data_IF_883144335737
#
_entry.id   IF_883144335737
#
_cell.length_a   1.000
_cell.length_b   1.000
_cell.length_c   1.000
_cell.angle_alpha   90.00
_cell.angle_beta   90.00
_cell.angle_gamma   90.00
#
_symmetry.space_group_name_H-M   'P 1'
#
loop_
_entity.id
_entity.type
_entity.pdbx_description
1 polymer ?
#
# COMPACT_ATOMS: atom_id res chain seq x y z
N UNK A 1 -32.69 -7.70 12.55
CA UNK A 1 -31.49 -7.43 13.20
C UNK A 1 -30.36 -7.25 11.81
N UNK A 2 -30.74 -7.93 10.48
CA UNK A 2 -29.93 -7.69 9.58
C UNK A 2 -29.73 -5.97 8.62
N UNK A 3 -30.49 -5.30 9.39
CA UNK A 3 -30.23 -3.75 8.91
C UNK A 3 -28.48 -3.21 9.79
N UNK A 4 -28.27 -3.36 10.68
CA UNK A 4 -26.99 -3.23 11.64
C UNK A 4 -26.16 -3.85 11.38
N UNK A 5 -25.99 -4.57 10.26
CA UNK A 5 -24.74 -5.56 10.16
C UNK A 5 -23.91 -4.57 9.05
N UNK A 6 -25.09 -4.16 7.86
CA UNK A 6 -24.53 -3.56 6.63
C UNK A 6 -24.29 -1.74 7.12
N UNK A 7 -24.98 -1.53 8.04
CA UNK A 7 -24.84 -0.09 8.71
C UNK A 7 -23.66 -0.39 9.79
N UNK A 8 -23.21 -1.35 10.17
CA UNK A 8 -22.02 -1.00 11.08
C UNK A 8 -20.96 -1.25 10.05
N UNK A 9 -20.76 -1.83 8.86
CA UNK A 9 -19.47 -1.84 8.06
C UNK A 9 -19.57 -0.35 7.24
N UNK A 10 -20.58 0.36 7.11
CA UNK A 10 -20.50 1.33 6.63
C UNK A 10 -20.58 2.62 7.81
N UNK A 11 -20.89 2.41 8.73
CA UNK A 11 -20.04 3.09 9.83
C UNK A 11 -18.44 2.97 10.54
N UNK A 12 -18.31 1.76 10.57
CA UNK A 12 -16.88 1.40 11.07
C UNK A 12 -15.74 2.10 9.77
N UNK A 13 -16.04 2.43 8.45
CA UNK A 13 -15.43 2.86 7.70
C UNK A 13 -15.90 4.83 7.89
N UNK A 14 -16.76 5.17 8.76
CA UNK A 14 -17.06 6.71 8.51
C UNK A 14 -16.20 7.42 10.08
N UNK A 15 -15.98 6.51 10.82
CA UNK A 15 -15.36 6.34 12.48
C UNK A 15 -13.56 6.89 12.87
N UNK A 16 -13.24 5.95 11.44
CA UNK A 16 -11.65 5.86 11.88
C UNK A 16 -10.55 6.72 10.22
N UNK A 17 -11.22 7.13 9.70
CA UNK A 17 -10.21 7.99 8.30
C UNK A 17 -11.13 9.87 8.67
N UNK A 18 -10.08 10.16 9.47
CA UNK A 18 -10.11 11.71 8.28
C UNK A 18 -9.82 11.77 7.34
N UNK A 19 -10.56 11.71 6.15
CA UNK A 19 -9.86 11.95 5.02
C UNK A 19 -9.57 12.99 4.61
N UNK A 20 -8.55 13.56 4.18
CA UNK A 20 -7.68 14.63 4.15
C UNK A 20 -8.34 15.57 2.92
N UNK A 21 -9.17 16.46 3.37
CA UNK A 21 -10.04 17.50 2.53
C UNK A 21 -9.23 18.25 1.65
N UNK A 22 -7.95 18.45 2.00
CA UNK A 22 -6.91 19.14 1.38
C UNK A 22 -6.60 18.88 -0.44
N UNK A 23 -7.15 18.04 -0.80
CA UNK A 23 -7.17 17.29 -2.58
C UNK A 23 -8.15 18.00 -2.87
N UNK A 24 -8.57 19.29 -3.24
CA UNK A 24 -9.90 19.58 -3.83
C UNK A 24 -9.31 19.90 -5.33
N UNK A 25 -7.87 20.30 -5.12
CA UNK A 25 -7.57 20.47 -6.73
C UNK A 25 -7.46 19.42 -7.52
N UNK A 26 -7.07 17.56 -7.69
CA UNK A 26 -7.42 16.71 -7.67
C UNK A 26 -8.33 16.36 -8.24
N UNK A 27 -9.99 16.43 -7.48
CA UNK A 27 -10.98 16.21 -7.86
C UNK A 27 -11.82 16.78 -8.91
N UNK A 28 -11.65 17.64 -9.07
CA UNK A 28 -12.20 18.83 -10.39
C UNK A 28 -11.63 17.92 -11.58
N UNK A 29 -10.07 17.73 -11.48
CA UNK A 29 -9.49 17.68 -12.81
C UNK A 29 -10.15 15.96 -13.10
N UNK A 30 -10.09 14.83 -11.98
CA UNK A 30 -10.66 13.76 -12.39
C UNK A 30 -12.08 13.55 -12.65
N UNK A 31 -12.68 14.30 -12.01
CA UNK A 31 -13.79 14.63 -12.46
C UNK A 31 -14.11 15.67 -14.26
N UNK A 32 -13.33 16.17 -14.55
CA UNK A 32 -13.13 16.14 -16.31
C UNK A 32 -12.75 15.20 -16.80
N UNK A 33 -12.23 14.94 -16.50
CA UNK A 33 -11.41 13.09 -17.12
C UNK A 33 -12.46 12.18 -17.08
N UNK A 34 -13.25 11.76 -16.20
CA UNK A 34 -14.37 11.17 -15.93
C UNK A 34 -15.09 11.20 -17.11
N UNK A 35 -15.87 12.58 -17.23
CA UNK A 35 -16.84 13.44 -18.17
C UNK A 35 -16.00 12.68 -19.94
N UNK A 36 -14.94 13.30 -19.92
CA UNK A 36 -13.93 13.27 -21.24
C UNK A 36 -14.33 11.21 -21.63
N UNK A 37 -13.84 10.72 -20.77
CA UNK A 37 -14.07 9.53 -21.49
C UNK A 37 -15.10 9.03 -21.25
N UNK A 38 -16.29 9.13 -21.09
CA UNK A 38 -17.58 8.65 -21.21
C UNK A 38 -18.09 9.48 -22.48
N UNK A 39 -17.85 10.52 -23.09
CA UNK A 39 -17.90 10.65 -24.22
C UNK A 39 -17.06 10.55 -25.42
N UNK A 40 -15.55 9.65 -25.27
CA UNK A 40 -14.87 9.02 -25.97
C UNK A 40 -15.43 7.76 -26.22
N UNK A 41 -16.24 7.20 -25.35
CA UNK A 41 -16.83 5.32 -25.60
C UNK A 41 -18.36 5.71 -25.54
N UNK A 42 -18.76 5.89 -26.66
CA UNK A 42 -20.47 5.99 -26.69
C UNK A 42 -20.83 4.44 -26.44
N UNK A 43 -20.46 3.88 -26.83
CA UNK A 43 -20.82 2.04 -26.49
C UNK A 43 -21.13 1.49 -25.15
N UNK A 44 -21.06 1.81 -24.19
CA UNK A 44 -21.18 1.13 -22.67
C UNK A 44 -22.67 0.84 -22.70
N UNK A 45 -23.97 1.06 -23.34
CA UNK A 45 -24.90 0.75 -23.23
C UNK A 45 -25.40 -0.58 -23.80
N UNK A 46 -24.54 -1.35 -24.13
CA UNK A 46 -24.39 -3.05 -24.49
C UNK A 46 -23.88 -3.65 -23.39
N UNK A 47 -22.53 -2.89 -22.19
CA UNK A 47 -22.60 -4.08 -21.22
C UNK A 47 -23.51 -4.29 -19.94
N UNK A 48 -24.69 -3.09 -19.93
CA UNK A 48 -25.87 -3.64 -18.81
C UNK A 48 -26.47 -4.36 -19.30
N UNK A 49 -26.73 -5.41 -20.54
CA UNK A 49 -27.81 -6.12 -20.96
C UNK A 49 -27.31 -7.31 -21.76
N UNK A 50 -25.76 -7.58 -21.70
CA UNK A 50 -25.57 -8.76 -22.73
C UNK A 50 -24.80 -9.94 -21.15
N UNK A 51 -25.37 -9.60 -20.08
CA UNK A 51 -24.82 -10.82 -18.66
C UNK A 51 -25.73 -11.62 -18.75
N UNK A 52 -26.61 -12.20 -19.26
CA UNK A 52 -27.55 -12.90 -19.25
C UNK A 52 -26.86 -14.10 -19.25
N UNK A 53 -25.71 -13.97 -20.51
CA UNK A 53 -24.43 -15.80 -20.52
C UNK A 53 -23.88 -16.23 -19.73
N UNK A 54 -24.49 -17.21 -18.81
CA UNK A 54 -23.80 -18.15 -17.78
C UNK A 54 -22.14 -18.67 -18.30
N UNK A 55 -21.29 -17.80 -18.21
CA UNK A 55 -19.80 -18.71 -18.66
C UNK A 55 -19.66 -19.24 -16.64
N UNK A 56 -19.45 -20.26 -17.21
CA UNK A 56 -19.38 -21.49 -15.73
C UNK A 56 -17.68 -20.95 -15.35
N UNK A 57 -17.81 -19.86 -14.67
CA UNK A 57 -16.15 -19.71 -13.86
C UNK A 57 -15.89 -20.69 -13.21
N UNK A 58 -14.76 -21.08 -13.33
CA UNK A 58 -13.94 -22.34 -12.53
C UNK A 58 -13.71 -21.48 -11.16
N UNK A 59 -14.52 -22.70 -10.22
CA UNK A 59 -14.91 -22.05 -9.15
C UNK A 59 -13.44 -21.91 -8.14
N UNK A 60 -12.69 -20.62 -7.58
CA UNK A 60 -11.86 -21.01 -6.77
C UNK A 60 -12.49 -21.59 -5.56
N UNK A 61 -11.81 -22.47 -5.18
CA UNK A 61 -12.25 -23.00 -3.58
C UNK A 61 -12.62 -22.53 -3.01
N UNK A 62 -13.79 -22.93 -2.24
CA UNK A 62 -14.25 -22.59 -0.86
C UNK A 62 -14.33 -21.04 -0.53
N UNK A 63 -14.96 -20.38 -1.79
CA UNK A 63 -15.07 -18.81 -1.27
C UNK A 63 -16.39 -18.75 -0.44
N UNK A 64 -16.40 -18.88 1.04
CA UNK A 64 -16.48 -19.20 2.36
C UNK A 64 -18.14 -18.67 2.03
N UNK A 65 -18.70 -18.99 3.13
CA UNK A 65 -20.28 -18.20 3.80
C UNK A 65 -20.42 -16.85 3.42
N UNK A 66 -19.34 -16.00 3.72
CA UNK A 66 -19.17 -14.41 3.82
C UNK A 66 -19.82 -13.81 2.38
N UNK A 67 -18.96 -14.39 1.20
CA UNK A 67 -19.73 -13.86 -0.21
C UNK A 67 -20.85 -14.30 -1.00
N UNK A 68 -21.56 -15.76 0.01
CA UNK A 68 -22.80 -15.82 -0.27
C UNK A 68 -23.34 -15.75 0.41
N UNK A 69 -23.37 -14.59 1.75
CA UNK A 69 -24.06 -14.19 2.85
C UNK A 69 -24.20 -12.58 2.31
N UNK A 70 -23.25 -11.79 1.70
CA UNK A 70 -23.20 -11.02 0.68
C UNK A 70 -23.67 -10.87 -0.48
N UNK A 71 -23.90 -11.11 -1.08
CA UNK A 71 -24.24 -11.45 -2.40
C UNK A 71 -26.26 -12.04 -2.03
N UNK A 72 -26.27 -12.64 -0.88
CA UNK A 72 -27.44 -12.87 -0.70
C UNK A 72 -28.43 -11.61 -0.19
N UNK A 73 -27.69 -10.58 0.93
CA UNK A 73 -28.20 -9.63 0.93
C UNK A 73 -28.25 -8.63 0.08
N UNK A 74 -27.07 -8.03 -0.33
CA UNK A 74 -27.51 -7.18 -2.11
C UNK A 74 -28.46 -7.43 -2.71
N UNK A 75 -29.06 -8.76 -2.86
CA UNK A 75 -29.93 -9.37 -3.92
C UNK A 75 -31.28 -8.99 -3.26
N UNK A 76 -31.50 -8.78 -2.16
CA UNK A 76 -33.34 -8.61 -1.65
C UNK A 76 -33.10 -7.17 -1.91
N UNK A 77 -32.54 -6.28 -2.23
CA UNK A 77 -32.72 -4.54 -2.54
C UNK A 77 -32.90 -4.24 -3.87
N UNK A 78 -33.97 -3.67 -3.74
CA UNK A 78 -34.46 -2.98 -5.30
C UNK A 78 -33.15 -2.67 -6.12
N UNK A 79 -33.55 -2.48 -7.57
CA UNK A 79 -32.38 -1.95 -8.62
C UNK A 79 -33.03 -0.35 -8.34
N UNK A 80 -32.33 0.78 -8.13
CA UNK A 80 -32.71 2.11 -8.39
C UNK A 80 -32.62 2.83 -8.85
N UNK A 81 -34.21 3.33 -9.90
CA UNK A 81 -34.52 4.04 -10.89
C UNK A 81 -33.53 5.56 -10.88
N UNK A 82 -33.50 5.52 -12.01
CA UNK A 82 -32.64 6.87 -12.18
C UNK A 82 -33.07 8.07 -11.90
N UNK A 83 -34.34 8.28 -11.82
CA UNK A 83 -35.27 9.60 -11.17
C UNK A 83 -35.17 9.67 -9.82
N UNK A 84 -34.88 8.30 -9.17
CA UNK A 84 -34.43 8.17 -7.63
C UNK A 84 -33.15 8.35 -7.37
N UNK A 85 -32.49 8.04 -7.80
CA UNK A 85 -31.49 7.99 -7.69
C UNK A 85 -30.64 9.74 -7.81
N UNK A 86 -31.34 10.41 -8.77
CA UNK A 86 -30.99 11.64 -9.18
C UNK A 86 -32.02 12.60 -7.72
N UNK A 87 -32.61 12.09 -7.16
CA UNK A 87 -33.42 12.85 -6.02
C UNK A 87 -32.43 12.96 -4.97
N UNK A 88 -31.97 11.73 -4.57
CA UNK A 88 -30.74 11.28 -3.70
C UNK A 88 -29.74 11.84 -3.49
N UNK A 89 -29.18 12.10 -4.82
CA UNK A 89 -28.17 12.75 -5.14
C UNK A 89 -28.00 14.48 -5.11
N UNK A 90 -29.23 14.89 -5.31
CA UNK A 90 -29.48 16.40 -5.08
C UNK A 90 -29.22 16.62 -3.43
N UNK A 91 -30.07 15.88 -3.05
CA UNK A 91 -30.00 15.67 -1.12
C UNK A 91 -28.54 15.52 -0.23
N UNK A 92 -27.84 14.82 -0.95
CA UNK A 92 -26.56 14.14 -0.43
C UNK A 92 -25.38 16.13 -1.00
N UNK A 93 -25.72 16.47 -2.28
CA UNK A 93 -25.10 17.87 -2.77
C UNK A 93 -25.39 19.03 -1.46
N UNK A 94 -26.86 18.44 -1.05
CA UNK A 94 -27.42 19.98 -0.10
C UNK A 94 -26.57 19.51 0.85
N UNK A 95 -26.35 18.22 1.49
CA UNK A 95 -25.41 17.65 2.77
C UNK A 95 -24.35 18.36 2.89
N UNK A 96 -23.89 18.09 1.66
CA UNK A 96 -22.36 18.47 1.45
C UNK A 96 -22.08 19.97 2.06
N UNK A 97 -23.04 20.77 0.76
CA UNK A 97 -23.00 22.13 0.87
C UNK A 97 -23.43 22.84 2.77
N UNK A 98 -24.46 22.02 3.07
CA UNK A 98 -24.66 22.42 4.61
C UNK A 98 -23.32 21.79 5.10
N UNK A 99 -22.92 21.11 5.28
CA UNK A 99 -21.33 20.48 5.73
C UNK A 99 -20.23 21.74 5.90
N UNK A 100 -19.83 22.17 4.22
CA UNK A 100 -19.08 23.28 4.24
C UNK A 100 -19.65 24.63 5.17
N UNK A 101 -20.92 24.92 4.99
CA UNK A 101 -21.45 26.44 5.58
C UNK A 101 -21.31 26.20 7.39
N UNK A 102 -21.24 24.79 8.02
CA UNK A 102 -21.45 24.59 9.10
C UNK A 102 -19.82 24.80 9.91
N UNK A 103 -19.24 24.51 8.80
CA UNK A 103 -17.37 24.67 8.68
C UNK A 103 -17.18 26.05 9.37
N UNK A 104 -17.38 26.47 8.01
CA UNK A 104 -17.07 28.18 7.80
C UNK A 104 -17.75 28.29 9.24
N UNK A 105 -19.02 28.29 9.16
CA UNK A 105 -19.25 29.07 10.83
C UNK A 105 -18.54 28.36 11.69
N UNK A 106 -18.24 28.01 12.09
CA UNK A 106 -17.21 27.81 13.25
C UNK A 106 -16.05 27.87 13.31
N UNK A 107 -15.36 28.11 11.88
CA UNK A 107 -14.46 29.19 11.99
C UNK A 107 -14.33 30.57 12.45
N UNK A 108 -15.37 31.13 11.73
CA UNK A 108 -16.22 32.40 11.60
C UNK A 108 -15.89 32.79 13.87
N UNK A 109 -17.15 31.92 14.26
CA UNK A 109 -16.83 31.71 15.63
C UNK A 109 -15.82 31.48 16.32
N UNK A 110 -15.17 30.68 15.71
CA UNK A 110 -13.60 30.81 17.17
C UNK A 110 -13.10 31.94 16.65
N UNK A 111 -13.15 32.42 15.76
CA UNK A 111 -12.21 34.05 15.34
C UNK A 111 -12.94 35.10 16.24
N UNK A 112 -14.47 35.24 16.45
CA UNK A 112 -15.20 36.30 16.59
C UNK A 112 -15.50 35.69 17.71
N UNK A 113 -15.58 34.84 18.83
CA UNK A 113 -15.45 34.97 19.92
C UNK A 113 -16.99 34.36 20.43
N UNK A 114 -18.00 34.29 19.13
CA UNK A 114 -19.35 34.32 19.39
C UNK A 114 -20.05 32.66 18.98
N UNK A 115 -20.46 32.40 19.55
CA UNK A 115 -21.29 30.19 19.61
C UNK A 115 -21.66 30.90 18.38
N UNK A 116 -22.09 29.58 17.69
CA UNK A 116 -22.55 29.67 16.04
C UNK A 116 -24.31 29.41 16.50
N UNK A 117 -25.28 30.09 16.01
CA UNK A 117 -26.77 30.60 16.23
C UNK A 117 -27.26 28.89 16.40
N UNK A 118 -28.10 28.16 17.92
CA UNK A 118 -28.21 26.51 17.95
C UNK A 118 -29.19 26.52 16.89
N UNK A 119 -30.18 27.60 15.92
CA UNK A 119 -31.06 26.99 15.48
C UNK A 119 -31.01 26.90 14.08
N UNK A 120 -30.07 27.54 13.62
CA UNK A 120 -28.99 27.30 12.31
C UNK A 120 -28.01 25.92 12.23
N UNK A 121 -27.35 25.91 13.07
CA UNK A 121 -26.56 24.31 13.37
C UNK A 121 -27.50 23.51 13.45
N UNK A 122 -28.61 23.38 14.01
CA UNK A 122 -29.80 22.57 13.88
C UNK A 122 -30.01 21.70 12.45
N UNK A 123 -30.86 22.91 12.38
CA UNK A 123 -31.35 23.21 10.88
C UNK A 123 -29.80 22.45 9.52
N UNK A 124 -28.56 22.76 9.67
CA UNK A 124 -27.62 22.18 8.95
C UNK A 124 -27.36 20.99 9.46
N UNK A 125 -27.33 20.38 10.28
CA UNK A 125 -27.21 19.21 10.85
C UNK A 125 -28.11 18.12 10.66
N UNK A 126 -29.61 18.63 10.21
CA UNK A 126 -30.81 17.92 9.61
C UNK A 126 -30.46 17.93 8.53
N UNK A 127 -30.02 18.58 7.49
CA UNK A 127 -29.70 18.71 5.91
C UNK A 127 -28.52 17.73 6.16
N UNK A 128 -27.68 17.52 6.37
CA UNK A 128 -26.00 16.61 6.63
C UNK A 128 -26.57 15.03 6.95
N UNK A 129 -27.30 14.99 7.56
CA UNK A 129 -28.19 13.81 8.21
C UNK A 129 -28.95 12.86 7.12
N UNK A 130 -29.69 14.11 6.54
CA UNK A 130 -30.75 13.75 5.20
C UNK A 130 -29.91 13.50 3.79
N UNK A 131 -28.67 14.13 3.95
CA UNK A 131 -27.70 13.67 2.80
C UNK A 131 -26.76 12.92 3.04
N UNK A 132 -26.54 12.00 4.10
CA UNK A 132 -25.87 10.86 4.61
C UNK A 132 -26.65 9.43 4.41
N UNK A 133 -27.88 9.76 4.77
CA UNK A 133 -29.13 8.49 4.55
C UNK A 133 -29.42 8.50 3.09
N UNK A 134 -29.44 9.73 2.31
CA UNK A 134 -29.54 9.64 0.97
C UNK A 134 -28.40 9.12 0.23
N UNK A 135 -27.52 9.26 0.83
CA UNK A 135 -25.86 8.54 0.15
C UNK A 135 -26.09 7.24 0.40
N UNK A 136 -26.28 6.58 1.73
CA UNK A 136 -26.12 5.06 2.25
C UNK A 136 -27.17 4.50 1.35
N UNK A 137 -28.72 4.78 0.64
CA UNK A 137 -29.60 4.65 0.11
C UNK A 137 -28.98 4.42 -1.55
N UNK A 138 -28.45 5.18 -2.13
CA UNK A 138 -27.56 5.20 -3.53
C UNK A 138 -26.63 4.25 -3.69
N UNK A 139 -25.78 4.02 -2.28
CA UNK A 139 -25.20 2.87 -2.67
C UNK A 139 -25.35 1.88 -2.33
N UNK A 140 -26.42 1.57 -0.91
CA UNK A 140 -27.09 0.17 -1.60
C UNK A 140 -27.85 -0.25 -2.54
N UNK A 141 -28.55 0.61 -3.44
CA UNK A 141 -29.42 0.68 -4.81
C UNK A 141 -28.44 0.12 -5.90
N UNK A 142 -26.68 0.50 -5.49
CA UNK A 142 -25.85 0.27 -6.66
C UNK A 142 -25.00 -1.12 -5.89
N UNK A 143 -24.83 -1.30 -5.15
CA UNK A 143 -23.79 -2.75 -5.04
C UNK A 143 -23.70 -3.95 -5.70
N UNK A 144 -24.82 -3.69 -6.22
CA UNK A 144 -24.90 -5.06 -7.43
C UNK A 144 -24.20 -4.31 -8.89
N UNK A 145 -24.05 -3.13 -9.19
CA UNK A 145 -23.31 -2.94 -10.11
C UNK A 145 -21.77 -3.02 -9.88
N UNK A 146 -21.80 -2.38 -8.90
CA UNK A 146 -20.04 -3.47 -8.23
C UNK A 146 -19.56 -4.49 -8.31
N UNK A 147 -20.36 -5.07 -7.82
CA UNK A 147 -20.16 -6.73 -7.94
C UNK A 147 -20.31 -7.13 -9.53
N UNK A 148 -20.64 -6.68 -10.17
CA UNK A 148 -20.63 -6.75 -11.93
C UNK A 148 -19.42 -6.31 -12.22
N UNK A 149 -18.76 -5.49 -12.20
CA UNK A 149 -17.74 -4.87 -12.43
C UNK A 149 -16.58 -5.54 -12.19
N UNK A 150 -16.61 -5.64 -10.58
CA UNK A 150 -15.78 -6.49 -9.79
C UNK A 150 -15.21 -7.96 -10.10
N UNK A 151 -16.61 -8.73 -10.46
CA UNK A 151 -15.79 -9.71 -11.00
C UNK A 151 -15.06 -10.21 -12.71
N UNK A 152 -15.17 -8.97 -13.38
CA UNK A 152 -13.80 -9.36 -14.26
C UNK A 152 -12.50 -9.12 -13.88
N UNK A 153 -12.53 -8.54 -12.66
CA UNK A 153 -10.78 -8.67 -12.52
C UNK A 153 -10.63 -9.36 -11.28
N UNK A 154 -11.18 -10.33 -10.89
CA UNK A 154 -10.83 -11.55 -10.23
C UNK A 154 -9.55 -12.54 -10.40
N UNK A 155 -9.49 -12.16 -12.14
CA UNK A 155 -8.33 -13.18 -12.42
C UNK A 155 -6.98 -12.40 -12.52
N UNK A 156 -7.14 -11.04 -12.03
CA UNK A 156 -6.55 -9.86 -12.55
C UNK A 156 -5.54 -9.51 -11.15
N UNK A 157 -6.25 -10.53 -9.89
CA UNK A 157 -5.54 -10.51 -8.20
C UNK A 157 -4.83 -11.22 -8.39
N UNK A 158 -3.40 -10.74 -7.42
CA UNK A 158 -2.90 -11.78 -6.86
C UNK A 158 -2.83 -12.41 -5.74
N UNK A 159 -3.15 -11.31 -5.00
CA UNK A 159 -3.13 -12.27 -3.35
C UNK A 159 -4.79 -11.23 -2.87
N UNK A 160 -5.67 -10.04 -3.56
CA UNK A 160 -6.78 -9.67 -3.14
C UNK A 160 -7.69 -10.49 -3.12
N UNK A 161 -8.73 -10.87 -2.38
CA UNK A 161 -9.47 -11.34 -2.12
C UNK A 161 -11.18 -11.18 -2.87
N UNK A 162 -11.88 -11.62 -3.77
CA UNK A 162 -12.81 -11.15 -4.52
C UNK A 162 -13.81 -9.76 -3.58
N UNK A 163 -13.81 -10.24 -1.93
CA UNK A 163 -14.63 -9.17 -1.67
C UNK A 163 -14.18 -8.06 -1.47
N UNK A 164 -12.60 -8.14 -1.54
CA UNK A 164 -12.15 -6.92 -1.51
C UNK A 164 -12.07 -6.21 -2.92
N UNK A 165 -11.80 -6.54 -3.75
CA UNK A 165 -12.34 -5.85 -5.22
C UNK A 165 -13.63 -5.20 -4.93
N UNK A 166 -14.97 -6.11 -4.07
CA UNK A 166 -16.00 -5.60 -4.31
C UNK A 166 -15.89 -4.20 -3.52
N UNK A 167 -14.92 -4.48 -2.39
CA UNK A 167 -14.73 -3.28 -1.29
C UNK A 167 -14.26 -2.26 -1.88
N UNK A 168 -12.99 -2.08 -2.74
CA UNK A 168 -12.31 -0.97 -3.51
C UNK A 168 -13.65 -1.04 -4.40
N UNK A 169 -14.58 -1.23 -4.97
CA UNK A 169 -15.41 -0.99 -5.76
C UNK A 169 -16.19 0.11 -5.15
N UNK A 170 -16.70 -0.58 -3.88
CA UNK A 170 -17.93 -0.04 -3.12
C UNK A 170 -17.25 2.00 -3.02
N UNK A 171 -15.74 1.85 -2.90
CA UNK A 171 -14.91 3.03 -2.19
C UNK A 171 -15.33 4.25 -3.80
N UNK A 172 -15.11 3.07 -4.69
CA UNK A 172 -15.29 4.07 -5.68
C UNK A 172 -16.83 5.13 -6.09
N UNK A 173 -17.38 4.13 -5.65
CA UNK A 173 -19.41 4.18 -6.11
C UNK A 173 -19.14 5.48 -5.28
N UNK A 174 -18.99 5.41 -3.74
CA UNK A 174 -18.92 5.91 -2.92
C UNK A 174 -18.27 7.82 -3.69
N UNK A 175 -16.83 7.73 -3.92
CA UNK A 175 -16.40 8.92 -4.89
C UNK A 175 -17.71 9.63 -5.62
N UNK A 176 -18.26 8.81 -6.63
CA UNK A 176 -19.07 8.60 -8.13
C UNK A 176 -20.34 9.64 -7.47
N UNK A 177 -20.82 9.49 -6.08
CA UNK A 177 -21.54 10.01 -5.55
C UNK A 177 -21.33 11.65 -5.64
N UNK A 178 -20.41 11.35 -5.03
CA UNK A 178 -20.11 13.22 -4.24
C UNK A 178 -19.80 14.18 -5.69
N UNK A 179 -18.98 13.35 -6.60
CA UNK A 179 -18.96 13.83 -8.15
C UNK A 179 -19.43 13.88 -9.10
N UNK A 180 -20.77 13.29 -8.71
CA UNK A 180 -21.76 13.64 -10.31
C UNK A 180 -22.83 15.16 -10.25
N UNK A 181 -22.15 14.89 -11.07
CA UNK A 181 -23.21 16.75 -11.98
C UNK A 181 -24.77 15.58 -12.68
N UNK A 182 -25.75 16.22 -12.19
CA UNK A 182 -27.03 15.98 -12.33
C UNK A 182 -27.25 16.57 -13.97
N UNK A 183 -26.80 17.92 -14.26
CA UNK A 183 -27.16 18.81 -15.16
C UNK A 183 -26.85 18.35 -16.14
N UNK A 184 -25.68 17.18 -16.59
CA UNK A 184 -24.91 16.59 -17.75
C UNK A 184 -25.72 15.55 -18.13
N UNK A 185 -27.14 15.13 -17.84
CA UNK A 185 -28.19 14.57 -18.71
C UNK A 185 -27.51 12.35 -18.99
N UNK A 186 -26.08 12.47 -18.05
CA UNK A 186 -25.69 10.80 -18.26
C UNK A 186 -26.31 10.27 -17.38
N UNK A 187 -26.59 8.58 -17.23
CA UNK A 187 -27.07 8.19 -16.35
C UNK A 187 -25.74 7.99 -15.18
N UNK A 188 -26.66 8.05 -13.96
CA UNK A 188 -25.73 7.76 -12.75
C UNK A 188 -24.69 6.14 -12.78
N UNK A 189 -25.15 5.16 -13.68
CA UNK A 189 -24.15 4.03 -13.66
C UNK A 189 -23.01 4.07 -14.73
N UNK A 190 -23.12 4.82 -15.59
CA UNK A 190 -22.21 5.46 -16.42
C UNK A 190 -21.28 5.86 -16.12
N UNK A 191 -21.52 6.79 -15.54
CA UNK A 191 -20.27 7.41 -14.50
C UNK A 191 -20.01 6.71 -13.56
N UNK A 192 -20.60 6.04 -12.60
CA UNK A 192 -20.37 5.15 -11.52
C UNK A 192 -19.27 3.95 -12.17
N UNK A 193 -19.69 3.39 -13.34
CA UNK A 193 -18.78 2.61 -13.22
C UNK A 193 -17.29 2.88 -14.10
N UNK A 194 -16.90 4.18 -14.31
CA UNK A 194 -15.82 4.71 -14.66
C UNK A 194 -14.86 4.57 -13.19
N UNK A 195 -15.54 5.45 -11.90
CA UNK A 195 -14.34 5.33 -10.58
C UNK A 195 -14.73 4.09 -10.24
N UNK A 196 -15.71 3.00 -10.11
CA UNK A 196 -15.47 1.73 -9.93
C UNK A 196 -14.33 1.11 -10.42
N UNK A 197 -14.27 1.48 -11.61
CA UNK A 197 -13.12 0.76 -12.55
C UNK A 197 -11.71 1.04 -12.31
N UNK A 198 -11.55 2.57 -12.07
CA UNK A 198 -10.06 3.18 -11.59
C UNK A 198 -9.96 3.16 -10.25
N UNK A 199 -10.66 2.94 -9.17
CA UNK A 199 -10.56 2.38 -8.17
C UNK A 199 -10.55 1.06 -7.78
N UNK A 200 -10.94 0.25 -8.44
CA UNK A 200 -10.29 -1.61 -8.77
C UNK A 200 -8.92 -1.68 -9.07
N UNK A 201 -8.53 -1.02 -10.38
CA UNK A 201 -7.47 -0.94 -11.20
C UNK A 201 -6.62 0.07 -10.17
N UNK A 202 -6.76 0.56 -9.66
CA UNK A 202 -5.76 1.27 -8.83
C UNK A 202 -5.39 0.54 -7.22
N UNK A 203 -6.16 -0.02 -6.52
CA UNK A 203 -5.98 -1.04 -5.72
C UNK A 203 -5.02 -2.40 -6.09
N UNK A 204 -5.73 -2.88 -7.34
CA UNK A 204 -5.06 -3.82 -7.98
C UNK A 204 -2.98 -3.82 -8.12
N UNK A 205 -2.80 -2.52 -8.55
CA UNK A 205 -1.78 -1.85 -8.99
C UNK A 205 -1.09 -1.38 -7.58
N UNK A 206 -1.25 -0.81 -6.67
CA UNK A 206 -0.77 -0.48 -5.13
C UNK A 206 -1.25 -1.18 -4.29
N UNK A 207 -2.18 -1.71 -3.91
CA UNK A 207 -2.25 -2.67 -2.67
C UNK A 207 -2.11 -4.21 -2.69
N UNK A 208 -2.27 -4.83 -4.03
CA UNK A 208 -2.87 -6.30 -3.93
C UNK A 208 -1.04 -6.92 -4.33
N UNK A 209 -0.12 -6.10 -4.75
CA UNK A 209 1.34 -6.60 -4.86
C UNK A 209 2.25 -6.53 -3.40
N UNK A 210 2.88 -8.16 -2.91
CA UNK A 210 3.42 -7.80 -1.41
C UNK A 210 4.41 -6.76 -1.02
N UNK A 211 4.94 -6.21 -2.49
CA UNK A 211 5.93 -5.17 -2.03
C UNK A 211 5.12 -4.18 -3.10
N UNK A 212 4.83 -2.72 -1.67
CA UNK A 212 3.91 -1.99 -2.73
C UNK A 212 5.10 -1.04 -3.59
N UNK A 213 4.02 -0.86 -4.88
CA UNK A 213 4.93 0.31 -5.96
C UNK A 213 4.00 1.21 -6.22
N UNK A 214 5.01 2.46 -6.54
CA UNK A 214 4.31 3.59 -7.14
C UNK A 214 3.32 3.40 -8.57
N UNK A 215 2.33 3.88 -8.52
CA UNK A 215 1.28 3.73 -9.60
C UNK A 215 2.01 4.13 -11.11
N UNK A 216 2.97 4.79 -11.52
CA UNK A 216 3.67 5.21 -12.78
C UNK A 216 4.28 3.68 -13.31
N UNK A 217 4.69 2.75 -11.96
CA UNK A 217 5.45 1.48 -12.77
C UNK A 217 4.81 0.41 -12.57
N UNK A 218 2.98 0.22 -12.42
CA UNK A 218 2.45 -0.03 -12.76
C UNK A 218 1.83 -0.55 -13.28
N UNK A 219 1.46 1.52 -14.18
CA UNK A 219 1.27 1.72 -15.31
C UNK A 219 2.03 1.35 -16.74
N UNK A 220 2.71 1.49 -15.88
CA UNK A 220 4.27 1.64 -17.28
C UNK A 220 4.29 0.00 -17.43
N UNK A 221 4.21 -1.28 -16.54
CA UNK A 221 4.16 -2.40 -16.81
C UNK A 221 3.45 -3.08 -17.29
N UNK A 222 1.67 -2.53 -16.99
CA UNK A 222 0.55 -2.89 -17.98
C UNK A 222 1.00 -2.35 -19.47
N UNK A 223 1.68 -1.70 -19.98
CA UNK A 223 1.43 -1.20 -21.27
C UNK A 223 2.36 -1.87 -21.56
N UNK A 224 3.84 -2.61 -21.09
CA UNK A 224 4.88 -3.31 -21.70
C UNK A 224 4.57 -4.56 -21.49
N UNK A 225 3.67 -5.08 -20.89
CA UNK A 225 2.80 -6.79 -21.17
C UNK A 225 1.43 -6.46 -22.18
N UNK A 226 0.88 -5.28 -22.22
CA UNK A 226 -0.04 -5.33 -23.35
C UNK A 226 0.77 -5.22 -24.76
N UNK A 227 1.99 -4.36 -24.98
CA UNK A 227 2.98 -4.60 -26.18
C UNK A 227 3.45 -5.73 -26.18
N UNK A 228 3.60 -5.91 -25.39
CA UNK A 228 4.55 -7.85 -25.75
C UNK A 228 3.46 -9.01 -25.86
N UNK A 229 2.14 -8.81 -25.46
CA UNK A 229 1.23 -9.47 -26.14
C UNK A 229 1.02 -9.62 -27.72
N UNK A 230 1.12 -8.65 -27.68
CA UNK A 230 0.96 -7.81 -29.51
C UNK A 230 1.74 -8.51 -30.66
N UNK A 231 3.16 -8.33 -29.49
CA UNK A 231 4.16 -8.63 -30.73
C UNK A 231 4.51 -9.39 -30.92
N UNK A 232 4.14 -10.92 -29.75
CA UNK A 232 3.92 -11.79 -29.40
C UNK A 232 2.59 -12.58 -30.64
N UNK A 233 1.72 -12.28 -30.99
CA UNK A 233 0.55 -12.30 -31.80
C UNK A 233 1.55 -12.21 -32.98
N UNK A 234 2.03 -11.15 -33.19
CA UNK A 234 2.28 -10.94 -34.62
C UNK A 234 3.54 -11.60 -35.05
N UNK A 235 3.65 -12.43 -33.93
CA UNK A 235 5.56 -13.07 -34.39
C UNK A 235 6.72 -12.51 -34.35
N UNK A 236 6.49 -11.30 -33.43
CA UNK A 236 8.30 -10.74 -33.40
C UNK A 236 8.37 -10.74 -31.90
N UNK A 237 9.50 -10.63 -31.78
CA UNK A 237 10.67 -10.55 -30.38
C UNK A 237 10.51 -9.69 -29.78
N UNK A 238 10.14 -10.06 -28.75
CA UNK A 238 9.67 -9.66 -27.44
C UNK A 238 10.42 -9.61 -26.28
N UNK A 239 11.84 -10.02 -26.45
CA UNK A 239 12.40 -10.10 -25.07
C UNK A 239 13.66 -8.88 -24.83
N UNK A 240 14.16 -7.90 -26.33
CA UNK A 240 14.67 -7.09 -26.53
C UNK A 240 14.30 -5.60 -25.35
N UNK A 241 14.28 -4.95 -24.75
CA UNK A 241 13.66 -4.23 -24.42
C UNK A 241 13.68 -2.70 -25.44
N UNK A 242 14.74 -2.73 -25.75
CA UNK A 242 15.14 -1.93 -27.11
C UNK A 242 13.89 -2.40 -28.40
N UNK A 243 13.55 -3.42 -28.87
CA UNK A 243 12.22 -3.21 -29.42
C UNK A 243 11.00 -3.26 -28.79
N UNK A 244 10.76 -3.44 -27.80
CA UNK A 244 9.53 -3.36 -26.84
C UNK A 244 9.60 -1.73 -26.98
N UNK A 245 10.71 -1.43 -26.50
CA UNK A 245 9.95 0.28 -26.73
C UNK A 245 10.23 1.10 -28.04
N UNK A 246 10.90 0.88 -28.99
CA UNK A 246 10.47 0.98 -30.45
C UNK A 246 9.02 0.57 -30.94
N UNK A 247 8.45 -0.21 -30.52
CA UNK A 247 7.04 -1.26 -30.85
C UNK A 247 5.98 0.27 -30.22
N UNK A 248 6.36 0.27 -29.13
CA UNK A 248 5.52 1.63 -28.39
C UNK A 248 5.06 2.71 -28.69
N UNK A 249 6.40 3.13 -29.37
CA UNK A 249 6.52 4.41 -29.63
C UNK A 249 6.52 4.88 -31.50
N UNK A 250 6.52 3.40 -31.92
CA UNK A 250 6.70 3.48 -33.22
C UNK A 250 7.28 4.43 -33.99
N UNK A 251 7.15 5.43 -34.60
CA UNK A 251 7.97 6.49 -35.50
C UNK A 251 8.47 7.28 -35.03
N UNK A 252 7.81 7.61 -33.65
CA UNK A 252 8.37 8.28 -32.33
C UNK A 252 9.25 8.50 -31.39
N UNK A 253 9.80 7.31 -31.69
CA UNK A 253 10.77 6.84 -30.66
C UNK A 253 12.49 7.49 -31.41
N UNK A 254 12.69 7.79 -32.74
CA UNK A 254 13.65 8.23 -33.02
C UNK A 254 13.98 9.51 -32.57
N UNK A 255 12.25 10.49 -32.89
CA UNK A 255 12.60 12.01 -32.72
C UNK A 255 12.56 12.22 -30.94
N UNK A 256 12.76 11.33 -29.74
CA UNK A 256 13.09 11.87 -28.97
C UNK A 256 14.50 12.07 -28.32
N UNK A 257 14.41 12.67 -27.44
CA UNK A 257 16.00 13.31 -26.77
C UNK A 257 16.48 11.85 -26.28
N UNK A 258 17.91 11.25 -26.28
CA UNK A 258 18.47 10.51 -25.37
C UNK A 258 18.16 10.47 -24.17
N UNK A 259 17.93 11.04 -23.30
CA UNK A 259 17.48 10.99 -21.90
C UNK A 259 15.89 10.70 -21.81
N UNK A 260 15.27 11.06 -22.80
CA UNK A 260 13.82 10.55 -22.64
C UNK A 260 13.60 8.87 -23.43
N UNK A 261 14.90 8.46 -24.20
CA UNK A 261 14.96 6.99 -24.46
C UNK A 261 15.85 6.07 -23.31
N UNK A 262 16.15 6.45 -22.58
CA UNK A 262 17.12 5.95 -21.33
C UNK A 262 15.76 6.20 -20.24
N UNK A 263 15.37 7.03 -19.76
CA UNK A 263 14.07 7.01 -19.04
C UNK A 263 12.89 5.74 -19.46
N UNK A 264 12.34 5.75 -20.84
CA UNK A 264 11.44 5.09 -21.07
C UNK A 264 12.18 3.65 -21.05
N UNK A 265 13.17 2.97 -21.79
CA UNK A 265 13.74 1.89 -20.95
C UNK A 265 14.64 1.23 -20.04
N UNK A 266 14.58 2.47 -19.03
CA UNK A 266 14.79 2.24 -17.34
C UNK A 266 13.11 1.26 -17.24
N UNK A 267 12.24 2.03 -17.88
CA UNK A 267 11.02 1.33 -16.86
C UNK A 267 10.70 0.14 -17.70
N UNK A 268 11.08 0.41 -19.19
CA UNK A 268 10.48 -1.13 -19.45
C UNK A 268 11.45 -2.30 -18.90
N UNK A 269 12.75 -2.29 -18.51
CA UNK A 269 13.57 -2.92 -18.01
C UNK A 269 13.42 -3.17 -16.60
N UNK A 270 12.48 -2.23 -15.68
CA UNK A 270 12.11 -2.85 -14.32
C UNK A 270 11.04 -3.54 -14.34
N UNK A 271 10.27 -3.16 -15.68
CA UNK A 271 9.03 -4.23 -15.67
C UNK A 271 9.48 -5.18 -16.29
N UNK A 272 10.33 -5.59 -17.03
CA UNK A 272 10.66 -6.89 -17.58
C UNK A 272 11.53 -7.71 -16.45
N UNK A 273 11.97 -7.20 -15.51
CA UNK A 273 12.88 -7.73 -14.16
C UNK A 273 11.54 -8.05 -13.43
N UNK A 274 10.74 -7.55 -12.79
CA UNK A 274 9.65 -7.69 -11.71
C UNK A 274 9.35 -9.21 -12.00
N UNK A 275 9.83 -9.98 -10.50
CA UNK A 275 8.97 -11.25 -10.90
C UNK A 275 8.13 -10.99 -9.45
N UNK A 276 7.21 -11.45 -9.57
CA UNK A 276 5.90 -12.03 -8.13
C UNK A 276 6.84 -12.60 -6.73
N UNK A 277 6.80 -12.12 -5.74
CA UNK A 277 7.91 -12.66 -4.76
C UNK A 277 6.94 -14.46 -4.94
N UNK A 278 8.02 -15.17 -4.62
CA UNK A 278 7.95 -16.36 -4.73
C UNK A 278 7.35 -16.82 -2.60
N UNK A 279 6.37 -17.72 -2.19
CA UNK A 279 5.99 -18.11 -1.20
C UNK A 279 6.81 -18.88 -0.63
N UNK A 280 7.83 -18.93 0.56
CA UNK A 280 8.28 -19.48 1.41
C UNK A 280 8.24 -21.00 2.15
N UNK A 281 6.54 -21.19 1.83
CA UNK A 281 6.08 -22.16 2.67
C UNK A 281 5.84 -22.92 1.31
N UNK A 282 6.05 -22.88 -0.38
CA UNK A 282 5.95 -23.40 -1.38
C UNK A 282 7.05 -24.36 -1.48
N UNK A 283 6.49 -25.99 -1.73
CA UNK A 283 7.30 -27.26 -1.53
C UNK A 283 8.68 -26.93 -2.90
N UNK A 284 9.62 -26.98 -2.94
CA UNK A 284 11.14 -26.88 -3.57
C UNK A 284 10.67 -27.99 -4.46
N UNK A 285 9.79 -29.35 -4.56
CA UNK A 285 9.95 -30.18 -5.28
C UNK A 285 8.54 -30.06 -5.65
N UNK A 286 8.15 -29.90 -7.20
CA UNK A 286 6.59 -30.46 -7.35
C UNK A 286 6.36 -31.86 -7.98
N UNK A 287 7.21 -32.48 -8.00
CA UNK A 287 6.86 -33.83 -8.57
C UNK A 287 6.59 -35.01 -7.65
N UNK A 288 5.40 -35.29 -7.89
CA UNK A 288 4.30 -36.26 -7.13
C UNK A 288 5.38 -37.41 -6.50
N UNK A 289 6.24 -37.53 -6.62
CA UNK A 289 6.93 -39.13 -6.75
C UNK A 289 8.18 -38.82 -5.53
N UNK A 290 7.87 -37.74 -4.85
CA UNK A 290 8.78 -37.26 -3.92
C UNK A 290 8.05 -37.22 -2.49
N UNK A 291 7.98 -37.87 -1.49
CA UNK A 291 7.26 -37.55 0.06
C UNK A 291 7.79 -36.29 0.37
N UNK A 292 8.60 -35.92 0.16
CA UNK A 292 9.64 -34.49 0.92
C UNK A 292 8.76 -33.56 0.12
N UNK A 293 8.14 -33.03 1.08
CA UNK A 293 6.95 -31.36 1.03
C UNK A 293 7.77 -30.40 2.01
N UNK A 294 9.28 -30.43 1.53
CA UNK A 294 10.02 -29.68 2.39
C UNK A 294 9.86 -28.23 1.73
N UNK A 295 9.45 -27.14 2.72
CA UNK A 295 9.14 -26.00 2.25
C UNK A 295 10.44 -24.94 2.05
N UNK A 296 10.24 -24.23 0.55
CA UNK A 296 11.53 -23.38 0.12
C UNK A 296 12.47 -22.34 1.16
N UNK A 297 11.80 -22.18 2.45
CA UNK A 297 12.48 -21.69 4.02
C UNK A 297 13.05 -22.07 4.36
N UNK A 298 13.11 -23.53 4.30
CA UNK A 298 14.43 -24.79 4.92
C UNK A 298 15.71 -24.28 4.36
N UNK A 299 15.74 -24.31 2.71
CA UNK A 299 16.59 -23.71 1.99
C UNK A 299 17.42 -22.80 1.93
N UNK A 300 16.60 -21.76 2.72
CA UNK A 300 17.33 -20.13 2.85
C UNK A 300 18.24 -20.33 3.63
N UNK A 301 20.04 -20.14 3.89
CA UNK A 301 20.53 -19.76 4.95
C UNK A 301 20.15 -18.64 5.68
N UNK A 302 20.57 -18.36 7.08
CA UNK A 302 20.44 -17.27 7.51
C UNK A 302 21.68 -16.49 6.97
N UNK A 303 21.74 -15.10 6.92
CA UNK A 303 22.38 -13.91 6.40
C UNK A 303 23.03 -13.79 7.90
N UNK A 304 23.13 -13.94 9.26
CA UNK A 304 23.38 -13.57 10.54
C UNK A 304 24.66 -13.99 10.87
N UNK A 305 25.65 -13.99 11.33
CA UNK A 305 26.86 -14.56 11.07
C UNK A 305 26.76 -15.00 12.42
N UNK A 306 25.85 -14.66 13.92
CA UNK A 306 25.76 -14.88 14.54
C UNK A 306 24.93 -16.51 14.89
N UNK A 307 24.06 -16.81 13.88
CA UNK A 307 23.69 -17.73 14.03
C UNK A 307 24.32 -18.98 13.84
N UNK A 308 25.35 -18.63 12.83
CA UNK A 308 26.57 -19.64 13.11
C UNK A 308 27.46 -19.99 14.69
N UNK A 309 26.68 -21.77 15.11
CA UNK A 309 27.05 -22.42 16.33
C UNK A 309 28.95 -21.77 16.55
N UNK A 310 29.84 -22.02 15.32
CA UNK A 310 31.06 -21.54 15.99
C UNK A 310 31.63 -20.37 16.26
N UNK A 311 30.77 -19.78 15.11
CA UNK A 311 31.21 -17.99 15.27
C UNK A 311 30.48 -17.46 16.57
N UNK A 312 29.47 -17.97 16.95
CA UNK A 312 28.81 -17.91 18.24
C UNK A 312 29.36 -18.26 19.70
N UNK A 313 29.93 -18.99 19.36
CA UNK A 313 30.98 -20.02 20.44
C UNK A 313 31.95 -19.15 20.81
N UNK A 314 33.02 -19.04 19.78
CA UNK A 314 34.06 -18.00 19.39
C UNK A 314 33.71 -17.06 20.02
N UNK A 315 32.79 -16.31 19.78
CA UNK A 315 32.67 -14.82 20.31
C UNK A 315 32.27 -15.20 21.36
N UNK A 316 31.25 -15.81 21.81
CA UNK A 316 31.30 -15.89 24.06
C UNK A 316 32.56 -16.76 24.33
N UNK A 317 33.37 -17.22 24.00
CA UNK A 317 34.97 -17.13 24.50
C UNK A 317 35.29 -15.86 24.37
N UNK A 318 35.78 -15.32 23.59
CA UNK A 318 36.33 -14.08 23.31
C UNK A 318 35.89 -12.90 24.48
N UNK A 319 34.41 -13.29 24.40
CA UNK A 319 33.91 -12.12 25.57
C UNK A 319 34.40 -12.51 27.33
N UNK A 320 33.77 -13.67 27.35
CA UNK A 320 34.71 -14.26 28.71
C UNK A 320 36.02 -13.64 28.95
N UNK A 321 37.24 -14.19 27.67
CA UNK A 321 38.32 -13.64 27.93
C UNK A 321 38.69 -12.54 28.05
N UNK A 322 37.90 -11.27 27.13
CA UNK A 322 38.24 -10.46 27.71
C UNK A 322 37.53 -10.08 28.74
N UNK A 323 36.61 -10.49 29.68
CA UNK A 323 35.80 -9.65 30.26
C UNK A 323 36.89 -10.55 31.84
N UNK A 324 37.73 -11.66 32.16
CA UNK A 324 38.42 -11.58 32.80
C UNK A 324 39.85 -10.75 32.69
N UNK A 325 40.18 -10.43 31.52
CA UNK A 325 41.44 -9.34 31.10
C UNK A 325 41.14 -8.72 32.18
N UNK A 326 39.81 -7.48 32.17
CA UNK A 326 39.20 -6.25 32.18
C UNK A 326 38.67 -6.28 33.77
N UNK A 327 38.86 -7.62 34.12
CA UNK A 327 38.36 -7.73 35.76
C UNK A 327 40.25 -7.87 36.64
N UNK A 328 40.64 -8.25 35.28
CA UNK A 328 42.87 -8.13 36.35
C UNK A 328 42.77 -6.78 36.21
N UNK A 329 42.32 -6.04 35.75
CA UNK A 329 43.04 -4.57 35.54
C UNK A 329 42.35 -3.53 36.77
N UNK A 330 43.01 -2.52 37.04
CA UNK A 330 42.83 -1.30 37.91
C UNK A 330 41.31 -0.97 37.75
N UNK A 331 40.34 -0.64 38.16
CA UNK A 331 38.93 -0.40 38.05
C UNK A 331 38.41 0.79 36.94
N UNK A 332 39.18 1.68 37.29
CA UNK A 332 39.28 2.99 36.76
C UNK A 332 39.96 3.08 34.84
N UNK A 333 41.01 2.38 34.79
CA UNK A 333 41.41 2.04 33.34
C UNK A 333 40.22 0.66 32.70
N UNK A 334 39.80 -0.25 33.21
CA UNK A 334 38.65 -0.86 32.81
C UNK A 334 37.18 -0.35 32.54
N UNK A 335 37.27 0.80 33.25
CA UNK A 335 35.85 1.19 33.13
C UNK A 335 35.80 2.14 31.67
N UNK A 336 37.06 3.02 31.91
CA UNK A 336 37.29 3.77 30.11
C UNK A 336 37.31 2.65 29.24
N UNK A 337 37.66 1.45 29.33
CA UNK A 337 37.94 0.90 27.98
C UNK A 337 36.09 0.41 27.16
N UNK A 338 35.78 -0.50 28.73
CA UNK A 338 34.09 -0.55 28.74
C UNK A 338 33.56 0.43 27.80
N UNK A 339 33.74 1.68 28.25
CA UNK A 339 32.46 2.68 28.10
C UNK A 339 33.38 2.82 26.92
N UNK A 340 34.55 3.09 26.20
CA UNK A 340 35.00 3.67 24.68
C UNK A 340 34.87 2.49 23.90
N UNK A 341 34.47 1.23 24.29
CA UNK A 341 34.53 0.22 22.79
C UNK A 341 32.87 -0.52 23.15
N UNK A 342 32.29 0.07 23.89
CA UNK A 342 30.99 0.06 24.53
C UNK A 342 30.80 -1.75 24.89
N UNK A 343 31.23 -1.82 25.76
CA UNK A 343 31.67 -3.14 25.65
C UNK A 343 30.51 -3.62 26.58
N UNK A 344 29.80 -2.83 27.55
CA UNK A 344 28.21 -2.95 28.46
C UNK A 344 27.29 -2.84 27.58
N UNK A 345 26.93 -1.68 26.90
CA UNK A 345 25.91 -1.03 26.48
C UNK A 345 25.93 -1.35 25.08
N UNK A 346 26.74 -1.64 24.13
CA UNK A 346 26.70 -1.70 22.98
C UNK A 346 27.04 -0.52 21.81
N UNK A 347 27.36 0.44 23.11
CA UNK A 347 27.39 1.91 22.37
C UNK A 347 28.76 2.29 23.09
N UNK A 348 29.40 2.67 22.05
CA UNK A 348 30.72 2.99 22.38
C UNK A 348 30.73 4.96 22.29
N UNK A 349 31.61 4.94 23.29
CA UNK A 349 31.42 6.71 24.06
C UNK A 349 32.90 7.60 23.44
N UNK A 350 32.49 8.70 23.16
CA UNK A 350 33.67 10.00 22.74
C UNK A 350 34.21 9.95 24.20
N UNK A 351 35.58 10.07 23.77
CA UNK A 351 36.29 10.34 24.62
C UNK A 351 35.82 11.77 25.43
N UNK A 352 35.22 12.89 24.88
CA UNK A 352 34.58 13.86 25.79
C UNK A 352 33.65 13.68 26.42
N UNK A 353 32.40 12.63 25.71
CA UNK A 353 31.63 11.65 26.84
C UNK A 353 32.17 11.39 28.06
N UNK A 354 33.00 9.98 28.04
CA UNK A 354 33.71 9.72 29.12
C UNK A 354 34.58 10.25 29.76
N UNK A 355 34.91 11.31 29.51
CA UNK A 355 36.12 12.54 30.30
C UNK A 355 34.70 13.42 31.02
N UNK A 356 33.48 13.78 30.66
CA UNK A 356 32.42 14.11 31.29
C UNK A 356 32.26 13.70 32.92
N UNK A 357 31.88 12.04 32.27
CA UNK A 357 31.46 10.97 33.00
C UNK A 357 32.43 10.86 34.15
N UNK A 358 33.76 10.51 34.06
CA UNK A 358 34.69 10.24 35.05
C UNK A 358 35.58 11.78 35.71
N UNK A 359 34.79 12.71 35.48
CA UNK A 359 35.56 14.14 35.96
C UNK A 359 36.73 13.84 35.08
N UNK A 360 37.47 13.92 34.36
CA UNK A 360 38.43 13.88 33.74
C UNK A 360 38.33 14.64 32.33
N UNK A 361 39.99 15.15 31.94
CA UNK A 361 40.04 15.75 30.88
C UNK A 361 40.09 15.18 29.82
N UNK A 362 39.42 15.46 28.61
CA UNK A 362 39.63 14.50 26.86
C UNK A 362 41.20 14.03 26.94
N UNK A 363 42.00 14.92 27.20
CA UNK A 363 43.25 14.69 26.81
C UNK A 363 43.57 13.71 27.69
N UNK A 364 43.62 13.69 28.73
CA UNK A 364 43.53 12.56 30.37
C UNK A 364 43.02 11.26 30.08
N UNK A 365 41.55 10.67 29.25
CA UNK A 365 41.27 9.74 28.73
C UNK A 365 41.79 9.33 27.91
N UNK A 366 42.20 9.68 27.09
CA UNK A 366 43.18 9.71 25.48
C UNK A 366 44.63 8.79 25.95
N UNK A 367 45.10 9.15 27.02
CA UNK A 367 46.17 8.79 27.47
C UNK A 367 46.32 7.79 28.44
N UNK A 368 44.98 7.41 29.46
CA UNK A 368 45.04 5.94 29.48
C UNK A 368 44.44 5.40 28.87
N UNK A 369 43.45 5.54 27.48
CA UNK A 369 43.68 4.37 26.51
C UNK A 369 44.67 3.94 26.24
N UNK A 370 45.34 4.45 25.84
CA UNK A 370 46.63 4.11 24.43
C UNK A 370 47.41 3.30 25.82
N UNK A 371 47.71 4.12 26.93
CA UNK A 371 48.69 3.33 27.97
C UNK A 371 47.87 1.92 28.34
N UNK A 372 46.63 1.88 27.83
CA UNK A 372 45.96 0.58 28.62
C UNK A 372 45.85 -0.32 27.77
N UNK A 373 46.02 0.04 26.32
CA UNK A 373 45.96 -0.86 24.81
C UNK A 373 47.58 -0.84 24.95
N UNK A 374 48.62 -0.46 24.97
CA UNK A 374 49.84 -0.88 25.03
C UNK A 374 50.09 -1.90 25.95
N UNK A 375 49.53 -1.94 27.54
CA UNK A 375 49.36 -2.83 28.13
C UNK A 375 49.06 -3.97 27.97
N UNK A 376 48.53 -3.86 27.42
CA UNK A 376 47.34 -4.99 27.11
C UNK A 376 48.37 -5.77 25.64
N UNK A 377 48.32 -5.05 24.46
CA UNK A 377 49.42 -5.45 23.39
C UNK A 377 50.56 -6.13 23.90
N UNK A 378 51.79 -5.75 24.99
CA UNK A 378 52.49 -6.38 25.24
C UNK A 378 52.29 -7.39 26.51
N UNK A 379 51.81 -7.34 27.20
CA UNK A 379 51.16 -7.79 28.10
C UNK A 379 50.48 -9.67 27.58
N UNK A 380 50.76 -10.36 28.90
CA UNK A 380 50.02 -12.06 28.70
C UNK A 380 48.72 -11.88 27.99
N UNK A 381 48.01 -11.20 28.32
CA UNK A 381 46.25 -10.53 27.62
C UNK A 381 46.64 -10.77 26.24
N UNK A 382 47.67 -9.91 25.58
CA UNK A 382 47.79 -9.79 24.21
C UNK A 382 48.05 -11.08 23.29
N UNK A 383 48.54 -11.82 24.34
CA UNK A 383 48.88 -13.22 23.82
C UNK A 383 47.61 -14.31 23.92
N UNK A 384 46.85 -14.13 24.50
CA UNK A 384 45.56 -14.38 24.68
C UNK A 384 44.03 -14.58 24.03
N UNK A 385 44.49 -13.06 23.56
CA UNK A 385 43.57 -12.57 22.58
C UNK A 385 44.24 -12.85 20.60
N UNK A 386 45.21 -13.49 21.12
CA UNK A 386 45.69 -13.31 19.61
C UNK A 386 45.35 -14.37 18.99
N UNK A 387 45.09 -15.69 19.52
CA UNK A 387 44.20 -16.75 19.32
C UNK A 387 42.90 -16.77 18.72
N UNK A 388 42.29 -15.51 19.02
CA UNK A 388 40.96 -15.31 18.16
C UNK A 388 40.71 -14.64 16.88
N UNK A 389 42.33 -13.57 16.69
CA UNK A 389 42.31 -13.02 15.47
C UNK A 389 43.11 -13.55 14.18
N UNK A 390 43.26 -15.32 14.46
CA UNK A 390 42.82 -16.14 13.31
C UNK A 390 41.82 -16.86 12.96
#
# INVERSE_FOLDING_TARGET
MTSKLLCGIITAFNEGGVVDITNTSNLAADRALAYEAIERQPETEEIAASNEQETEAKQPGNIGDHVAMYLSQIGSIPIMPQVEANRCIEKVQKGNAAAEQLETLRVIAEESGNAVDPEIKKDLMKAIEAGRRAKDKVVEGNLRLVVSIAKKYINSADSMVFMDLIQEGNIGLMRSIDSFDISRNVKFSTYATFWIRQNITRALATTDPAIRKPIYVAEGRRSVNNAKEQMQQKGLPCDDPLEIAKYMEGDAWDSLSKREQQKKLRIIQHSLQYRKPDSLDAPVNSDAASDSNTPLSEFIPSHNEWDNPEISTSGKALWETMDKILHDMPARDACVLRLRFGLEDGCAYTLKEIGDEMDLTRERVRQVTDKTLDKLRNGKAGKMLQDFLE
#
